data_IF_583188860889
#
_entry.id   IF_583188860889
#
_cell.length_a   1.000
_cell.length_b   1.000
_cell.length_c   1.000
_cell.angle_alpha   90.00
_cell.angle_beta   90.00
_cell.angle_gamma   90.00
#
_symmetry.space_group_name_H-M   'P 1'
#
loop_
_entity.id
_entity.type
_entity.pdbx_description
1 polymer ?
#
# COMPACT_ATOMS: atom_id res chain seq x y z
N UNK A 1 -9.87 13.50 7.18
CA UNK A 1 -8.82 14.13 6.36
C UNK A 1 -8.50 12.92 5.50
N UNK A 2 -8.10 13.10 4.44
CA UNK A 2 -8.39 11.78 3.57
C UNK A 2 -6.67 11.72 3.19
N UNK A 3 -6.57 10.32 3.34
CA UNK A 3 -5.11 9.99 3.41
C UNK A 3 -4.88 9.71 1.49
N UNK A 4 -4.15 9.58 1.25
CA UNK A 4 -4.16 9.05 -0.44
C UNK A 4 -2.85 8.13 -0.03
N UNK A 5 -2.29 7.22 -0.96
CA UNK A 5 -1.12 6.25 -0.44
C UNK A 5 -0.51 6.07 -1.91
N UNK A 6 0.71 6.82 -2.24
CA UNK A 6 1.24 6.86 -3.54
C UNK A 6 2.35 6.14 -3.61
N UNK A 7 2.24 5.28 -4.88
CA UNK A 7 3.30 4.22 -5.07
C UNK A 7 3.91 4.58 -5.60
N UNK A 8 5.56 4.21 -6.29
CA UNK A 8 6.22 4.41 -7.07
C UNK A 8 6.41 5.75 -7.75
N UNK A 9 6.71 7.00 -7.09
CA UNK A 9 6.67 8.22 -7.92
C UNK A 9 5.36 8.21 -8.31
N UNK A 10 4.34 8.32 -8.12
CA UNK A 10 2.71 8.62 -8.55
C UNK A 10 2.58 7.73 -9.97
N UNK A 11 2.73 6.71 -9.83
CA UNK A 11 2.38 5.18 -10.78
C UNK A 11 1.35 4.86 -10.42
N UNK A 12 0.79 4.65 -9.11
CA UNK A 12 -0.39 4.36 -8.34
C UNK A 12 -0.74 5.49 -7.42
N UNK A 13 -2.22 5.87 -7.24
CA UNK A 13 -2.88 6.71 -6.17
C UNK A 13 -3.65 5.46 -5.65
N UNK A 14 -3.84 5.79 -4.28
CA UNK A 14 -5.28 5.16 -3.60
C UNK A 14 -5.60 5.92 -2.83
N UNK A 15 -7.09 5.98 -2.65
CA UNK A 15 -7.88 6.53 -1.66
C UNK A 15 -8.49 5.68 -0.89
N UNK A 16 -8.28 4.47 -1.51
CA UNK A 16 -9.34 2.88 -0.85
C UNK A 16 -8.01 1.71 -0.79
N UNK A 17 -8.29 1.35 0.45
CA UNK A 17 -7.24 0.27 1.06
C UNK A 17 -7.71 -0.92 0.61
N UNK A 18 -8.39 -1.46 0.12
CA UNK A 18 -8.94 -2.79 -0.43
C UNK A 18 -8.32 -2.53 -2.01
N UNK A 19 -8.39 -1.64 -2.68
CA UNK A 19 -8.33 -1.65 -3.96
C UNK A 19 -6.54 -1.63 -3.95
N UNK A 20 -6.07 -0.71 -3.05
CA UNK A 20 -4.44 -0.91 -3.13
C UNK A 20 -4.13 -1.98 -3.01
N UNK A 21 -4.15 -2.66 -2.01
CA UNK A 21 -4.47 -4.27 -1.69
C UNK A 21 -4.57 -5.47 -2.61
N UNK A 22 -5.45 -5.04 -3.62
CA UNK A 22 -5.89 -5.73 -5.02
C UNK A 22 -4.37 -5.58 -6.00
N UNK A 23 -4.49 -4.46 -6.19
CA UNK A 23 -3.44 -3.94 -7.15
C UNK A 23 -2.05 -4.30 -6.84
N UNK A 24 -1.43 -4.40 -5.89
CA UNK A 24 -0.48 -4.94 -5.39
C UNK A 24 -0.28 -6.10 -5.29
N UNK A 25 -1.18 -6.87 -4.78
CA UNK A 25 -1.07 -8.19 -5.38
C UNK A 25 -0.97 -8.81 -6.77
N UNK A 26 -1.60 -8.26 -7.16
CA UNK A 26 -1.84 -8.12 -9.08
C UNK A 26 -0.74 -7.82 -9.41
N UNK A 27 -0.02 -6.75 -9.01
CA UNK A 27 1.34 -6.36 -9.71
C UNK A 27 2.58 -6.73 -9.47
N UNK A 28 2.80 -6.71 -8.19
CA UNK A 28 3.80 -7.23 -7.27
C UNK A 28 4.22 -8.93 -6.52
N UNK A 29 3.01 -10.06 -7.08
CA UNK A 29 3.02 -10.49 -6.44
C UNK A 29 3.06 -10.90 -4.97
N UNK A 30 2.34 -10.32 -4.51
CA UNK A 30 2.25 -10.10 -2.45
C UNK A 30 1.69 -11.33 -2.11
N UNK A 31 2.24 -12.10 -1.10
CA UNK A 31 1.41 -13.16 -0.33
C UNK A 31 2.23 -13.49 0.50
N UNK A 32 1.65 -14.52 1.35
CA UNK A 32 2.11 -15.14 2.42
C UNK A 32 1.58 -14.38 3.63
N UNK A 33 2.60 -14.69 4.83
CA UNK A 33 2.04 -14.10 6.36
C UNK A 33 2.13 -12.79 6.37
N UNK A 34 3.39 -12.38 6.33
CA UNK A 34 3.57 -10.70 6.06
C UNK A 34 2.67 -9.91 5.76
N UNK A 35 2.01 -10.40 4.25
CA UNK A 35 0.89 -9.62 3.43
C UNK A 35 -0.02 -9.74 4.36
N UNK A 36 -0.48 -11.21 4.62
CA UNK A 36 -2.11 -10.98 5.39
C UNK A 36 -2.25 -10.64 6.76
N UNK A 37 -1.06 -10.15 7.32
CA UNK A 37 -1.07 -9.12 8.11
C UNK A 37 -1.02 -7.35 8.02
N UNK A 38 -0.60 -7.34 7.20
CA UNK A 38 -1.04 -5.90 6.22
C UNK A 38 -2.01 -5.86 5.84
N UNK A 39 -2.93 -6.67 5.19
CA UNK A 39 -4.49 -7.18 4.73
C UNK A 39 -5.32 -6.75 5.78
N UNK A 40 -5.42 -7.01 6.87
CA UNK A 40 -5.82 -7.73 7.95
C UNK A 40 -5.65 -6.10 8.86
N UNK A 41 -4.92 -5.50 8.84
CA UNK A 41 -4.53 -3.93 9.91
C UNK A 41 -5.46 -2.72 8.75
N UNK A 42 -5.80 -2.91 7.59
CA UNK A 42 -6.53 -2.35 7.51
C UNK A 42 -6.05 -0.21 7.09
N UNK A 43 -4.87 -0.42 7.28
CA UNK A 43 -3.84 0.67 7.53
C UNK A 43 -2.96 0.94 6.35
N UNK A 44 -3.23 2.23 5.95
CA UNK A 44 -2.15 2.77 4.78
C UNK A 44 -0.91 3.48 5.87
N UNK A 45 -1.16 3.32 6.58
CA UNK A 45 0.36 3.68 7.22
C UNK A 45 1.06 2.36 7.19
N UNK A 46 0.74 1.47 7.81
CA UNK A 46 1.08 -0.13 8.06
C UNK A 46 1.82 -0.92 6.44
N UNK A 47 1.07 -0.52 5.75
CA UNK A 47 1.07 -0.82 3.99
C UNK A 47 2.35 0.13 3.73
N UNK A 48 1.92 1.09 3.83
CA UNK A 48 3.25 2.35 3.54
C UNK A 48 4.54 1.40 3.68
N UNK A 49 5.00 1.66 4.83
CA UNK A 49 5.93 1.02 5.52
C UNK A 49 6.25 -0.43 5.04
N UNK A 50 5.15 -1.27 5.10
CA UNK A 50 5.63 -2.15 4.34
C UNK A 50 6.52 -2.21 3.19
N UNK A 51 5.46 -1.63 1.93
CA UNK A 51 5.75 -1.51 0.80
C UNK A 51 7.36 -0.72 0.65
N UNK A 52 7.87 0.66 1.46
CA UNK A 52 8.96 1.23 1.62
C UNK A 52 10.09 0.00 2.14
N UNK A 53 10.09 -0.71 3.40
CA UNK A 53 10.53 -2.21 3.95
C UNK A 53 11.29 -3.06 2.08
N UNK A 54 10.31 -2.96 1.34
CA UNK A 54 10.92 -3.97 0.40
C UNK A 54 11.26 -2.80 -1.05
N UNK A 55 11.40 -1.52 -0.96
CA UNK A 55 12.07 -0.99 -1.42
C UNK A 55 11.69 -0.11 -2.17
N UNK A 56 9.91 -0.37 -2.42
CA UNK A 56 9.05 0.33 -2.97
C UNK A 56 9.05 1.66 -2.73
N UNK A 57 9.01 2.88 -3.78
CA UNK A 57 9.15 4.37 -3.17
C UNK A 57 7.27 4.07 -2.62
N UNK A 58 6.68 4.24 -1.52
CA UNK A 58 5.79 4.83 -1.14
C UNK A 58 5.37 5.99 -0.01
N UNK A 59 4.48 6.75 -0.38
CA UNK A 59 4.22 7.89 0.62
C UNK A 59 2.59 7.74 0.88
N UNK A 60 2.09 8.66 1.91
CA UNK A 60 0.98 9.09 2.38
C UNK A 60 0.61 11.00 2.13
N UNK A 61 0.21 10.87 1.74
CA UNK A 61 -0.36 12.37 1.00
C UNK A 61 -1.73 12.77 2.02
N UNK A 62 -1.89 13.84 2.47
CA UNK A 62 -3.03 13.99 3.46
C UNK A 62 -3.36 15.37 2.43
N UNK A 63 -5.19 15.33 1.84
CA UNK A 63 -5.73 16.29 1.47
C UNK A 63 -6.70 16.87 2.28
#
# INVERSE_FOLDING_TARGET
MRQTLVVNFGEYEFTNFERAVKSLEEEYGYEGFAWDMVVASNDFEILCEFLSDDGIDAEIVIC
#
